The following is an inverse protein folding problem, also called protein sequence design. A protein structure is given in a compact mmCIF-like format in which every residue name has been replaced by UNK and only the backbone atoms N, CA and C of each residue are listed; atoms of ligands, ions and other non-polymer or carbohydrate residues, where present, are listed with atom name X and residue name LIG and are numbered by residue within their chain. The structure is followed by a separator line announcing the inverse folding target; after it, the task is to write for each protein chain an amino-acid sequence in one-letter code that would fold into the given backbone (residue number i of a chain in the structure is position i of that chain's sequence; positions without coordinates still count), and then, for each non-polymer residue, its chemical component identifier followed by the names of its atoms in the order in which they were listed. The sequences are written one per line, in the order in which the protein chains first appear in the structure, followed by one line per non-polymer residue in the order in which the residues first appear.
data_IF_272737510376
#
_entry.id   IF_272737510376
#
_cell.length_a   1.000
_cell.length_b   1.000
_cell.length_c   1.000
_cell.angle_alpha   90.00
_cell.angle_beta   90.00
_cell.angle_gamma   90.00
#
_symmetry.space_group_name_H-M   'P 1'
#
loop_
_entity.id
_entity.type
_entity.pdbx_description
1 polymer ?
#
# COMPACT_ATOMS: atom_id res chain seq x y z
N UNK A 1 -21.84 -23.76 19.83
CA UNK A 1 -21.72 -24.11 18.63
C UNK A 1 -21.07 -25.44 17.98
N UNK A 2 -21.57 -26.66 17.66
CA UNK A 2 -20.55 -27.56 17.45
C UNK A 2 -19.71 -27.75 16.30
N UNK A 3 -18.21 -28.03 16.75
CA UNK A 3 -17.42 -27.91 15.66
C UNK A 3 -17.45 -28.84 14.71
N UNK A 4 -18.03 -28.13 13.14
CA UNK A 4 -17.61 -29.00 12.04
C UNK A 4 -16.16 -29.36 11.85
N UNK A 5 -15.48 -28.40 12.56
CA UNK A 5 -13.48 -28.74 12.28
C UNK A 5 -13.29 -28.90 13.73
N UNK A 6 -12.16 -29.12 14.08
CA UNK A 6 -11.69 -29.97 15.36
C UNK A 6 -11.13 -28.67 15.27
N UNK A 7 -11.02 -28.01 16.63
CA UNK A 7 -10.39 -27.08 17.00
C UNK A 7 -8.89 -26.53 17.02
N UNK A 8 -8.28 -28.17 17.24
CA UNK A 8 -6.69 -28.21 16.91
C UNK A 8 -6.21 -27.74 15.10
N UNK A 9 -7.13 -27.97 13.85
CA UNK A 9 -7.03 -27.34 13.19
C UNK A 9 -6.79 -26.27 12.79
N UNK A 10 -7.94 -25.21 13.85
CA UNK A 10 -7.72 -24.02 13.67
C UNK A 10 -6.44 -22.98 13.62
N UNK A 11 -4.84 -23.71 14.07
CA UNK A 11 -3.76 -23.42 14.10
C UNK A 11 -3.35 -23.30 12.43
N UNK A 12 -3.80 -24.12 11.76
CA UNK A 12 -3.26 -24.25 10.53
C UNK A 12 -3.96 -23.82 9.25
N UNK A 13 -5.52 -23.53 10.03
CA UNK A 13 -6.09 -22.95 9.03
C UNK A 13 -5.52 -20.91 9.39
N UNK A 14 -5.00 -20.86 10.35
CA UNK A 14 -4.27 -19.13 10.86
C UNK A 14 -3.49 -19.32 9.87
N UNK A 15 -2.33 -20.20 9.75
CA UNK A 15 -0.96 -20.45 9.08
C UNK A 15 -1.69 -19.85 7.54
N UNK A 16 -2.47 -20.76 7.30
CA UNK A 16 -2.85 -20.54 5.66
C UNK A 16 -2.81 -19.36 5.44
N UNK A 17 -3.62 -18.90 5.81
CA UNK A 17 -4.41 -17.40 5.71
C UNK A 17 -2.96 -16.58 5.58
N UNK A 18 -2.46 -16.41 6.84
CA UNK A 18 -1.48 -15.34 7.07
C UNK A 18 -0.29 -15.81 6.10
N UNK A 19 -0.02 -17.16 5.41
CA UNK A 19 1.01 -16.95 4.38
C UNK A 19 0.61 -16.18 3.22
N UNK A 20 -0.73 -16.37 2.67
CA UNK A 20 -1.45 -15.38 1.88
C UNK A 20 -1.38 -13.74 2.10
N UNK A 21 -1.85 -13.59 3.35
CA UNK A 21 -1.84 -11.88 3.32
C UNK A 21 -0.41 -11.33 3.33
N UNK A 22 0.71 -12.14 3.81
CA UNK A 22 1.69 -12.06 3.51
C UNK A 22 2.33 -11.47 1.95
N UNK A 23 1.90 -12.27 1.44
CA UNK A 23 1.96 -12.42 -0.23
C UNK A 23 0.47 -12.13 -1.07
N UNK A 24 -0.01 -11.00 -0.65
CA UNK A 24 -1.46 -10.41 -1.58
C UNK A 24 -1.43 -11.61 -2.64
N UNK A 25 -2.62 -11.96 -3.34
CA UNK A 25 -2.79 -12.33 -4.02
C UNK A 25 -2.76 -11.16 -5.35
N UNK A 26 -3.24 -9.75 -5.16
CA UNK A 26 -3.20 -8.97 -6.26
C UNK A 26 -1.84 -8.40 -7.09
N UNK A 27 -1.08 -8.09 -6.46
CA UNK A 27 0.29 -7.48 -6.20
C UNK A 27 1.52 -8.39 -5.79
N UNK A 28 1.58 -9.23 -5.22
CA UNK A 28 2.18 -10.21 -3.80
C UNK A 28 2.81 -8.94 -2.64
N UNK A 29 1.78 -7.48 -3.00
CA UNK A 29 1.71 -6.89 -1.57
C UNK A 29 1.47 -7.03 -0.01
N UNK A 30 1.44 -7.02 1.05
CA UNK A 30 1.16 -7.25 1.80
C UNK A 30 -0.65 -6.75 2.12
N UNK A 31 -1.35 -8.25 2.36
CA UNK A 31 -2.83 -7.59 2.87
C UNK A 31 -3.06 -7.17 4.15
N UNK A 32 -3.78 -5.70 4.70
CA UNK A 32 -4.33 -5.42 5.58
C UNK A 32 -5.59 -5.14 6.13
N UNK A 33 -6.02 -4.75 7.24
CA UNK A 33 -7.00 -4.26 7.15
C UNK A 33 -8.47 -5.39 6.89
N UNK A 34 -8.25 -6.77 7.11
CA UNK A 34 -8.90 -8.04 7.17
C UNK A 34 -9.22 -8.67 7.84
N UNK A 35 -10.46 -8.56 8.40
CA UNK A 35 -10.99 -9.86 9.25
C UNK A 35 -11.59 -11.11 8.46
N UNK A 36 -10.88 -12.36 9.10
CA UNK A 36 -11.74 -13.25 8.25
C UNK A 36 -12.27 -14.16 9.76
N UNK A 37 -13.73 -14.95 8.92
CA UNK A 37 -14.15 -15.37 10.49
C UNK A 37 -14.46 -17.04 9.75
N UNK A 38 -14.04 -18.12 10.29
CA UNK A 38 -14.36 -19.23 9.90
C UNK A 38 -16.01 -19.45 10.52
N UNK A 39 -16.61 -19.75 10.04
CA UNK A 39 -17.66 -20.43 10.93
C UNK A 39 -18.19 -21.47 10.35
N UNK A 40 -18.14 -22.24 9.77
CA UNK A 40 -18.68 -23.88 9.16
C UNK A 40 -17.46 -24.51 8.29
N UNK A 41 -17.53 -25.97 8.13
CA UNK A 41 -16.26 -26.91 7.01
C UNK A 41 -16.66 -28.12 7.46
N UNK A 42 -16.00 -28.84 6.35
CA UNK A 42 -15.77 -30.27 6.52
C UNK A 42 -14.49 -30.61 6.68
N UNK A 43 -14.99 -32.03 7.78
CA UNK A 43 -13.76 -32.44 7.87
C UNK A 43 -13.45 -34.46 7.92
N UNK A 44 -12.72 -34.90 7.18
CA UNK A 44 -12.99 -36.47 6.95
C UNK A 44 -12.03 -36.84 8.07
N UNK A 45 -11.96 -38.00 8.83
CA UNK A 45 -11.14 -38.96 10.26
C UNK A 45 -9.83 -38.85 9.08
N UNK A 46 -9.52 -39.52 8.18
CA UNK A 46 -8.32 -40.13 7.68
C UNK A 46 -7.89 -39.32 7.09
N UNK A 47 -8.50 -38.29 6.31
CA UNK A 47 -7.53 -37.43 4.84
C UNK A 47 -7.37 -36.31 5.32
N UNK A 48 -7.97 -35.60 6.83
CA UNK A 48 -7.97 -34.36 7.24
C UNK A 48 -6.36 -34.34 8.53
N UNK A 49 -5.69 -32.98 7.12
CA UNK A 49 -4.08 -33.17 8.18
C UNK A 49 -3.96 -31.70 8.13
N UNK A 50 -2.77 -31.34 8.65
CA UNK A 50 -2.60 -29.80 9.01
C UNK A 50 -2.27 -29.06 7.50
N UNK A 51 -1.45 -29.82 6.71
CA UNK A 51 -1.36 -29.07 5.62
C UNK A 51 -2.39 -29.25 4.57
N UNK A 52 -3.59 -29.73 4.68
CA UNK A 52 -4.59 -29.90 3.85
C UNK A 52 -5.58 -28.58 3.88
N UNK A 53 -5.89 -28.22 5.69
CA UNK A 53 -6.51 -26.97 6.16
C UNK A 53 -5.43 -25.73 6.00
N UNK A 54 -4.05 -26.43 5.81
CA UNK A 54 -3.82 -24.75 5.43
C UNK A 54 -3.96 -24.17 3.90
N UNK A 55 -3.34 -25.46 3.00
CA UNK A 55 -3.95 -25.38 1.65
C UNK A 55 -5.69 -25.11 1.99
N UNK A 56 -6.47 -25.48 2.05
CA UNK A 56 -7.72 -25.18 1.73
C UNK A 56 -7.78 -23.79 2.10
N UNK A 57 -7.32 -23.17 3.36
CA UNK A 57 -7.47 -21.64 3.50
C UNK A 57 -7.00 -20.94 2.93
N UNK A 58 -5.93 -21.19 2.26
CA UNK A 58 -4.93 -20.34 1.29
C UNK A 58 -5.88 -20.10 0.03
N UNK A 59 -6.48 -21.24 -0.08
CA UNK A 59 -7.23 -21.16 -1.54
C UNK A 59 -8.72 -20.63 -0.98
N UNK A 60 -9.26 -20.27 -0.09
CA UNK A 60 -10.58 -19.89 0.14
C UNK A 60 -10.55 -18.48 0.55
N UNK A 61 -9.32 -18.08 1.11
CA UNK A 61 -8.67 -16.70 1.21
C UNK A 61 -8.63 -15.70 -0.10
N UNK A 62 -7.73 -16.53 -1.10
CA UNK A 62 -7.21 -16.27 -2.24
C UNK A 62 -8.71 -15.97 -3.23
N UNK A 63 -9.77 -16.81 -2.94
CA UNK A 63 -10.39 -16.77 -4.08
C UNK A 63 -12.05 -15.45 -3.36
N UNK A 64 -11.87 -15.46 -1.84
CA UNK A 64 -12.57 -14.46 -0.80
C UNK A 64 -11.87 -12.92 -1.24
N UNK A 65 -10.91 -13.22 -1.35
CA UNK A 65 -10.30 -11.39 -1.31
C UNK A 65 -10.37 -11.29 -3.21
N UNK A 66 -9.90 -11.99 -3.97
CA UNK A 66 -10.42 -11.51 -5.34
C UNK A 66 -12.08 -10.98 -5.35
N UNK A 67 -12.86 -11.82 -4.60
CA UNK A 67 -14.38 -11.64 -5.20
C UNK A 67 -14.57 -10.43 -4.21
N UNK A 68 -14.24 -9.90 -3.07
CA UNK A 68 -14.24 -9.04 -2.79
C UNK A 68 -13.86 -7.36 -3.11
N UNK A 69 -13.46 -7.10 -4.43
CA UNK A 69 -12.69 -6.55 -4.65
C UNK A 69 -11.55 -5.55 -3.96
N UNK A 70 -10.61 -6.13 -3.58
CA UNK A 70 -9.10 -5.28 -3.21
C UNK A 70 -9.12 -4.41 -3.91
N UNK A 71 -8.56 -3.29 -2.90
CA UNK A 71 -8.36 -1.70 -3.41
C UNK A 71 -6.41 -1.98 -2.60
N UNK A 72 -5.58 -1.01 -3.61
CA UNK A 72 -4.32 -0.84 -3.39
C UNK A 72 -4.37 0.16 -3.08
N UNK A 73 -3.24 0.08 -1.84
CA UNK A 73 -2.99 1.64 -0.78
C UNK A 73 -1.16 1.97 -1.27
N UNK A 74 -1.08 3.10 -1.06
CA UNK A 74 0.10 3.47 -1.57
C UNK A 74 0.05 4.28 -0.12
N UNK A 75 1.49 4.33 -0.05
CA UNK A 75 2.21 5.37 1.22
C UNK A 75 2.35 6.68 0.48
N UNK A 76 1.66 7.29 1.58
CA UNK A 76 1.60 9.11 1.79
C UNK A 76 2.55 9.51 2.84
N UNK A 77 3.37 10.69 2.15
CA UNK A 77 4.41 11.22 2.77
C UNK A 77 3.98 12.93 2.85
N UNK A 78 4.20 13.23 4.15
CA UNK A 78 3.95 14.67 4.18
C UNK A 78 5.46 15.44 4.23
N UNK A 79 5.44 16.33 2.82
CA UNK A 79 6.50 16.76 2.60
C UNK A 79 6.77 17.96 2.86
N UNK A 80 7.35 18.88 3.49
CA UNK A 80 7.90 19.96 4.08
C UNK A 80 8.79 21.21 3.38
N UNK A 81 8.67 22.03 2.32
CA UNK A 81 9.45 22.02 1.63
C UNK A 81 9.19 23.75 1.89
N UNK A 82 10.83 24.47 2.29
CA UNK A 82 11.48 25.70 2.26
C UNK A 82 12.32 26.31 1.38
N UNK A 83 11.80 27.18 0.35
CA UNK A 83 12.30 27.81 -0.35
C UNK A 83 12.01 29.60 -0.71
N UNK A 84 12.99 29.52 -1.40
CA UNK A 84 12.74 31.36 -1.47
C UNK A 84 11.55 31.08 -2.09
N UNK A 85 10.61 32.79 -2.20
CA UNK A 85 10.09 33.05 -2.76
C UNK A 85 9.95 33.14 -4.53
N UNK A 86 11.15 33.32 -4.69
CA UNK A 86 11.42 33.40 -6.35
C UNK A 86 11.26 32.38 -6.98
N UNK A 87 11.50 30.92 -6.27
CA UNK A 87 10.86 29.89 -6.41
C UNK A 87 10.16 28.91 -6.31
N UNK A 88 9.25 29.44 -5.15
CA UNK A 88 7.68 29.24 -4.84
C UNK A 88 6.88 28.29 -6.15
N UNK A 89 7.44 29.31 -7.02
CA UNK A 89 6.24 28.82 -7.92
C UNK A 89 6.79 27.59 -9.23
N UNK A 90 8.12 27.15 -9.37
CA UNK A 90 8.81 26.67 -10.18
C UNK A 90 8.42 24.98 -9.31
N UNK A 91 8.45 25.38 -7.47
CA UNK A 91 8.36 23.94 -6.44
C UNK A 91 7.33 23.72 -6.93
N UNK A 92 6.08 24.44 -6.68
CA UNK A 92 4.54 24.04 -6.66
C UNK A 92 4.03 23.51 -8.20
N UNK A 93 4.83 24.08 -9.08
CA UNK A 93 4.24 23.29 -10.51
C UNK A 93 4.94 21.77 -10.46
N UNK A 94 6.16 21.66 -9.95
CA UNK A 94 6.54 20.22 -9.43
C UNK A 94 5.90 19.35 -8.60
N UNK A 95 5.31 19.85 -7.41
CA UNK A 95 4.57 19.36 -6.97
C UNK A 95 3.26 18.52 -7.65
N UNK A 96 2.80 19.49 -8.04
CA UNK A 96 1.28 19.30 -9.26
C UNK A 96 1.43 17.95 -10.55
N UNK A 97 2.80 18.11 -10.64
CA UNK A 97 2.85 16.54 -11.77
C UNK A 97 3.14 15.28 -10.66
N UNK A 98 3.35 15.52 -9.54
CA UNK A 98 3.79 14.67 -8.65
C UNK A 98 2.87 14.24 -7.88
N UNK A 99 1.46 14.17 -7.83
CA UNK A 99 -0.14 14.48 -7.64
C UNK A 99 0.11 14.26 -6.46
N UNK A 100 0.78 15.68 -5.99
CA UNK A 100 0.79 16.38 -4.14
C UNK A 100 -0.19 16.87 -4.32
N UNK A 101 -0.87 16.38 -2.58
CA UNK A 101 -2.28 17.39 -2.37
C UNK A 101 -1.22 18.79 -1.68
N UNK A 102 -1.86 19.60 -1.87
CA UNK A 102 -0.88 20.68 -1.51
C UNK A 102 -2.41 21.40 0.05
N UNK A 103 -1.64 20.75 1.39
CA UNK A 103 -2.42 20.98 2.58
C UNK A 103 -2.22 22.45 2.54
N UNK A 104 -1.76 23.32 2.35
CA UNK A 104 -1.16 24.35 3.08
C UNK A 104 0.44 25.29 2.16
N UNK A 105 -0.03 26.52 2.60
CA UNK A 105 1.55 27.29 2.62
C UNK A 105 1.62 28.21 3.66
N UNK A 106 2.98 28.57 3.92
CA UNK A 106 3.27 29.68 5.53
C UNK A 106 4.25 30.62 5.07
N UNK A 107 4.22 31.25 5.78
CA UNK A 107 5.87 32.23 5.37
C UNK A 107 6.68 32.05 6.68
N UNK A 108 8.17 31.85 6.65
CA UNK A 108 8.84 31.52 7.70
C UNK A 108 9.76 32.73 7.24
N UNK A 109 9.61 33.77 7.51
CA UNK A 109 10.38 34.90 7.96
C UNK A 109 10.68 35.82 6.21
N UNK A 110 12.31 34.86 5.84
CA UNK A 110 12.28 35.16 3.88
C UNK A 110 12.20 34.08 2.92
N UNK A 111 11.60 33.04 3.50
CA UNK A 111 11.39 31.93 2.93
C UNK A 111 9.58 31.27 3.00
N UNK A 112 9.31 30.72 2.28
CA UNK A 112 7.99 30.17 2.27
C UNK A 112 8.26 28.29 2.51
N UNK A 113 7.13 28.54 2.76
CA UNK A 113 7.06 26.67 3.64
C UNK A 113 5.53 26.33 2.75
N UNK A 114 5.90 25.62 2.08
CA UNK A 114 5.19 24.16 1.08
C UNK A 114 4.73 23.44 2.23
N UNK A 115 3.49 23.18 2.29
CA UNK A 115 3.63 21.73 3.34
C UNK A 115 1.99 20.77 2.03
N UNK A 116 2.87 19.62 1.67
CA UNK A 116 1.79 18.48 0.46
C UNK A 116 2.00 17.53 1.09
N UNK A 117 0.56 16.81 1.06
CA UNK A 117 1.28 15.29 1.34
C UNK A 117 1.65 14.73 -0.22
N UNK A 118 2.15 13.30 -0.34
CA UNK A 118 2.94 13.35 -1.58
C UNK A 118 2.82 11.75 -2.06
N UNK A 119 2.45 11.18 -2.96
CA UNK A 119 2.68 9.67 -2.87
C UNK A 119 4.01 9.23 -3.19
N UNK A 120 4.63 8.38 -1.60
CA UNK A 120 6.51 8.04 -2.30
C UNK A 120 6.53 7.31 -3.06
N UNK A 121 6.02 6.94 -3.92
CA UNK A 121 5.86 6.49 -5.66
C UNK A 121 6.53 8.05 -6.66
N UNK A 122 6.07 8.91 -6.01
CA UNK A 122 6.15 9.74 -7.04
C UNK A 122 7.90 10.87 -5.63
N UNK A 123 8.19 10.62 -5.39
CA UNK A 123 9.29 11.11 -4.42
C UNK A 123 10.92 10.70 -4.89
N UNK A 124 10.83 9.77 -5.63
CA UNK A 124 11.99 9.25 -5.71
C UNK A 124 12.86 10.31 -6.77
N UNK A 125 14.17 10.73 -6.01
CA UNK A 125 15.37 11.73 -6.39
C UNK A 125 15.13 12.64 -6.12
N UNK A 126 14.00 13.47 -5.29
CA UNK A 126 13.21 14.66 -5.19
C UNK A 126 14.22 15.54 -4.86
N UNK A 127 15.12 15.30 -3.85
CA UNK A 127 16.27 16.05 -3.40
C UNK A 127 16.96 16.57 -4.34
N UNK A 128 17.14 15.76 -5.75
CA UNK A 128 18.19 15.88 -6.77
C UNK A 128 17.18 17.06 -7.91
N UNK A 129 16.06 16.68 -8.09
CA UNK A 129 15.29 17.73 -8.69
C UNK A 129 14.99 18.68 -8.12
N UNK A 130 14.66 18.82 -6.56
CA UNK A 130 14.20 20.25 -5.49
C UNK A 130 15.56 21.50 -5.76
N UNK A 131 16.78 20.60 -5.86
CA UNK A 131 17.94 21.39 -5.64
C UNK A 131 18.06 21.60 -7.22
N UNK A 132 18.02 21.43 -8.17
CA UNK A 132 17.57 21.88 -9.87
C UNK A 132 16.75 23.21 -10.05
N UNK A 133 15.90 23.16 -9.53
CA UNK A 133 15.18 24.17 -9.51
C UNK A 133 15.24 25.07 -8.69
N UNK A 134 15.46 25.03 -7.52
CA UNK A 134 15.40 26.47 -6.80
C UNK A 134 17.03 26.11 -6.63
N UNK A 135 17.90 26.36 -7.60
CA UNK A 135 19.08 26.45 -7.26
C UNK A 135 20.04 25.94 -6.11
N UNK A 136 19.30 25.09 -5.42
CA UNK A 136 20.25 24.19 -4.07
C UNK A 136 19.77 25.52 -2.67
N UNK A 137 18.88 26.29 -2.73
CA UNK A 137 18.61 26.92 -2.11
C UNK A 137 17.13 26.86 -1.10
N UNK A 138 16.60 25.64 -1.68
CA UNK A 138 15.54 25.10 -0.94
C UNK A 138 15.58 24.15 -0.06
N UNK A 139 15.18 23.65 0.69
CA UNK A 139 15.12 22.66 1.77
C UNK A 139 14.23 22.00 2.39
N UNK A 140 13.82 20.49 2.06
CA UNK A 140 12.42 19.30 2.02
C UNK A 140 12.94 18.54 3.44
N UNK A 141 11.87 18.06 4.35
CA UNK A 141 11.72 17.45 5.26
C UNK A 141 10.27 16.37 4.72
N UNK A 142 10.40 14.91 5.11
CA UNK A 142 9.58 14.39 4.57
C UNK A 142 9.59 13.14 6.01
N UNK A 143 8.00 12.98 6.28
CA UNK A 143 7.13 12.11 6.71
C UNK A 143 6.29 11.35 6.30
N UNK A 144 6.23 9.76 7.29
CA UNK A 144 4.78 9.32 6.85
C UNK A 144 3.84 9.72 7.23
N UNK A 145 2.73 9.47 6.64
CA UNK A 145 1.62 10.19 7.03
C UNK A 145 0.63 9.17 7.36
N UNK A 146 -0.31 8.78 6.00
CA UNK A 146 -0.58 7.53 5.66
C UNK A 146 -0.71 6.67 4.65
N UNK A 147 -1.59 5.76 4.80
CA UNK A 147 -1.86 4.85 3.40
C UNK A 147 -3.40 5.30 2.56
N UNK A 148 -3.10 5.93 1.34
CA UNK A 148 -3.91 6.49 0.44
C UNK A 148 -4.94 4.98 -0.85
N UNK A 149 -5.71 5.34 -1.03
CA UNK A 149 -6.21 4.57 -2.18
C UNK A 149 -5.22 4.84 -3.14
N UNK A 150 -4.84 4.04 -4.07
CA UNK A 150 -4.06 4.34 -5.58
C UNK A 150 -5.42 4.27 -6.33
N UNK A 151 -4.76 5.33 -7.45
CA UNK A 151 -5.92 5.97 -8.53
C UNK A 151 -5.63 4.49 -8.94
N UNK A 152 -7.41 4.40 -9.91
CA UNK A 152 -7.53 3.22 -10.47
C UNK A 152 -6.93 2.60 -11.48
N UNK A 153 -6.24 4.16 -12.22
CA UNK A 153 -5.45 3.97 -13.48
C UNK A 153 -4.32 3.18 -13.20
N UNK A 154 -3.52 3.83 -12.29
CA UNK A 154 -2.20 3.13 -11.27
C UNK A 154 -2.17 1.80 -10.93
N UNK A 155 -3.85 1.54 -10.46
CA UNK A 155 -3.93 0.13 -9.79
C UNK A 155 -3.97 -0.98 -10.86
N UNK A 156 -4.70 -0.57 -12.14
CA UNK A 156 -4.93 -1.71 -13.13
C UNK A 156 -3.19 -2.18 -13.69
N UNK A 157 -2.73 -0.83 -13.87
CA UNK A 157 -1.23 -1.19 -14.83
C UNK A 157 0.09 -2.11 -13.63
N UNK A 158 -0.17 -1.92 -12.43
CA UNK A 158 0.44 -2.14 -11.43
C UNK A 158 -0.12 -4.28 -11.33
N UNK A 159 -1.29 -4.36 -11.37
CA UNK A 159 -1.83 -5.79 -11.53
C UNK A 159 -1.81 -6.47 -12.63
N UNK A 160 -1.67 -5.26 -13.90
CA UNK A 160 -1.13 -5.96 -14.95
C UNK A 160 0.32 -6.76 -15.35
N UNK A 161 1.52 -5.42 -14.31
CA UNK A 161 2.79 -5.73 -14.40
C UNK A 161 3.19 -7.26 -13.56
N UNK A 162 2.23 -7.36 -12.16
CA UNK A 162 2.59 -7.92 -11.37
C UNK A 162 2.14 -9.57 -12.58
N UNK A 163 1.11 -9.70 -13.12
CA UNK A 163 0.49 -10.78 -12.78
C UNK A 163 1.80 -11.12 -14.89
N UNK A 164 2.30 -10.24 -14.77
CA UNK A 164 3.12 -10.40 -16.42
C UNK A 164 4.56 -11.53 -15.70
N UNK A 165 5.02 -10.58 -14.61
CA UNK A 165 6.14 -11.12 -13.40
C UNK A 165 5.90 -12.40 -12.80
N UNK A 166 4.30 -13.11 -13.13
CA UNK A 166 4.00 -14.39 -12.57
C UNK A 166 4.22 -15.51 -13.16
N UNK A 167 3.93 -14.63 -15.08
CA UNK A 167 3.73 -15.63 -15.94
C UNK A 167 5.51 -16.46 -16.06
N UNK A 168 6.34 -15.52 -15.73
CA UNK A 168 7.47 -16.00 -16.28
C UNK A 168 8.26 -16.82 -15.30
#
# INVERSE_FOLDING_TARGET
MGGAIDSRYIGAIRKGIMAQMKNGPLTGSPCQNIRVVVFDGKMHSVDSNDISFQLAASGAFKEAFQNAKPQLLEPMYRVEILCPDEATGDVMGDLQTRRAIISGMDTEGHYQKIIADVPLAELDDYGSTLRSITGGKAKFTMAFSDYQLVPGNVQQELIKHYAEQVEE
#
